data_IF_072373570918
#
_entry.id   IF_072373570918
#
_cell.length_a   1.000
_cell.length_b   1.000
_cell.length_c   1.000
_cell.angle_alpha   90.00
_cell.angle_beta   90.00
_cell.angle_gamma   90.00
#
_symmetry.space_group_name_H-M   'P 1'
#
loop_
_entity.id
_entity.type
_entity.pdbx_description
1 polymer ?
#
# COMPACT_ATOMS: atom_id res chain seq x y z
N UNK A 1 -5.92 -10.09 9.33
CA UNK A 1 -6.77 -9.46 8.49
C UNK A 1 -7.01 -10.52 7.18
N UNK A 2 -8.45 -10.57 6.81
CA UNK A 2 -8.43 -11.06 5.44
C UNK A 2 -8.97 -9.85 4.44
N UNK A 3 -8.75 -9.99 3.52
CA UNK A 3 -9.17 -8.82 2.82
C UNK A 3 -10.96 -9.15 1.79
N UNK A 4 -10.97 -8.19 1.86
CA UNK A 4 -12.85 -8.46 1.05
C UNK A 4 -12.48 -8.35 -0.50
N UNK A 5 -13.32 -9.14 -0.86
CA UNK A 5 -13.33 -9.03 -2.35
C UNK A 5 -13.45 -7.47 -2.98
N UNK A 6 -13.94 -6.50 -2.60
CA UNK A 6 -13.76 -5.46 -3.47
C UNK A 6 -12.27 -4.82 -3.26
N UNK A 7 -11.92 -4.76 -1.68
CA UNK A 7 -10.70 -4.03 -1.57
C UNK A 7 -9.63 -5.00 -2.74
N UNK A 8 -9.68 -6.46 -2.83
CA UNK A 8 -8.71 -7.22 -3.04
C UNK A 8 -8.96 -7.14 -4.71
N UNK A 9 -9.85 -6.72 -5.26
CA UNK A 9 -9.85 -6.45 -6.93
C UNK A 9 -9.45 -4.60 -7.18
N UNK A 10 -9.68 -3.70 -6.40
CA UNK A 10 -8.94 -2.72 -6.59
C UNK A 10 -7.82 -2.91 -5.99
N UNK A 11 -7.25 -3.29 -5.64
CA UNK A 11 -5.52 -3.42 -4.94
C UNK A 11 -5.02 -3.90 -6.14
N UNK A 12 -5.77 -5.42 -6.80
CA UNK A 12 -4.68 -5.64 -7.90
C UNK A 12 -5.12 -4.76 -9.41
N UNK A 13 -5.87 -4.02 -9.48
CA UNK A 13 -6.43 -2.79 -10.75
C UNK A 13 -5.00 -1.54 -10.63
N UNK A 14 -4.73 -1.42 -8.89
CA UNK A 14 -3.93 0.07 -8.67
C UNK A 14 -2.13 -0.83 -9.14
N UNK A 15 -2.36 -2.05 -8.69
CA UNK A 15 -0.84 -2.36 -8.62
C UNK A 15 0.15 -1.94 -9.75
N UNK A 16 -0.08 -2.31 -11.06
CA UNK A 16 0.09 -2.08 -12.44
C UNK A 16 1.02 -0.78 -12.32
N UNK A 17 -0.07 0.05 -12.15
CA UNK A 17 0.38 1.51 -12.14
C UNK A 17 1.56 1.64 -11.45
N UNK A 18 2.30 1.12 -10.23
CA UNK A 18 3.05 1.15 -9.81
C UNK A 18 4.22 0.56 -10.40
N UNK A 19 3.80 -0.34 -11.25
CA UNK A 19 4.95 -1.55 -11.81
C UNK A 19 5.20 -0.36 -13.37
N UNK A 20 4.69 0.14 -13.72
CA UNK A 20 4.59 0.85 -14.78
C UNK A 20 5.52 2.00 -14.28
N UNK A 21 5.37 2.65 -13.28
CA UNK A 21 6.52 4.22 -12.98
C UNK A 21 7.39 3.19 -12.70
N UNK A 22 7.92 2.41 -12.10
CA UNK A 22 9.59 1.49 -11.60
C UNK A 22 9.94 1.04 -12.91
N UNK A 23 9.16 0.91 -13.77
CA UNK A 23 9.57 0.34 -14.96
C UNK A 23 10.20 1.44 -15.89
N UNK A 24 9.60 2.66 -15.79
CA UNK A 24 9.51 3.69 -16.51
C UNK A 24 10.90 4.78 -15.75
N UNK A 25 10.95 4.72 -14.61
CA UNK A 25 11.53 5.58 -13.70
C UNK A 25 11.18 6.84 -13.78
N UNK A 26 9.95 7.04 -14.09
CA UNK A 26 9.16 8.09 -13.76
C UNK A 26 7.84 8.19 -13.67
N UNK A 27 6.94 9.45 -13.18
CA UNK A 27 5.35 9.28 -13.54
C UNK A 27 5.78 10.42 -14.82
N UNK A 28 5.20 9.49 -15.77
CA UNK A 28 4.87 10.24 -17.14
C UNK A 28 3.35 10.65 -17.60
N UNK A 29 2.38 10.79 -17.09
CA UNK A 29 1.15 10.99 -16.88
C UNK A 29 0.40 11.06 -15.60
N UNK A 30 -0.65 12.16 -16.31
CA UNK A 30 -1.49 12.25 -14.80
C UNK A 30 -2.42 11.17 -14.40
N UNK A 31 -2.72 10.71 -15.16
CA UNK A 31 -3.32 9.43 -14.85
C UNK A 31 -2.87 8.18 -13.94
N UNK A 32 -1.33 8.08 -14.16
CA UNK A 32 -0.28 7.11 -13.52
C UNK A 32 -0.50 8.06 -11.72
N UNK A 33 0.05 9.29 -11.87
CA UNK A 33 -0.21 10.24 -10.61
C UNK A 33 -1.61 9.75 -10.04
N UNK A 34 -2.73 9.81 -10.22
CA UNK A 34 -3.81 9.51 -9.68
C UNK A 34 -3.97 7.95 -9.21
N UNK A 35 -3.52 6.96 -10.01
CA UNK A 35 -3.60 5.96 -9.43
C UNK A 35 -2.30 5.60 -8.65
N UNK A 36 -1.51 6.30 -8.40
CA UNK A 36 -0.65 5.80 -7.65
C UNK A 36 -0.88 6.64 -6.17
N UNK A 37 -1.62 7.76 -6.01
CA UNK A 37 -2.31 8.27 -4.79
C UNK A 37 -3.23 7.45 -4.71
N UNK A 38 -4.56 6.99 -5.33
CA UNK A 38 -5.48 6.09 -4.64
C UNK A 38 -4.94 4.75 -4.52
N UNK A 39 -3.56 4.05 -4.81
CA UNK A 39 -3.13 2.90 -4.06
C UNK A 39 -2.20 3.11 -3.03
N UNK A 40 -1.08 4.18 -3.13
CA UNK A 40 -0.97 4.67 -1.36
C UNK A 40 -2.38 5.16 -0.47
N UNK A 41 -3.14 5.44 -0.91
CA UNK A 41 -4.16 5.55 0.58
C UNK A 41 -4.86 4.74 0.59
N UNK A 42 -5.23 3.48 -0.57
CA UNK A 42 -5.33 2.26 -0.03
C UNK A 42 -4.68 1.41 0.66
N UNK A 43 -3.19 1.65 0.70
CA UNK A 43 -2.33 0.88 1.27
C UNK A 43 -1.99 1.42 2.46
N UNK A 44 -2.82 2.71 3.12
CA UNK A 44 -2.74 3.46 3.96
C UNK A 44 -3.95 2.62 5.09
N UNK A 45 -5.23 2.67 4.41
CA UNK A 45 -6.61 1.87 5.05
C UNK A 45 -6.16 0.92 5.21
N UNK A 46 -5.40 -0.20 4.52
CA UNK A 46 -5.05 -1.69 5.04
C UNK A 46 -4.24 -1.92 5.89
N UNK A 47 -2.99 -1.04 6.06
CA UNK A 47 -2.44 -1.03 7.56
C UNK A 47 -2.99 -0.34 8.61
N UNK A 48 -3.74 1.07 8.49
CA UNK A 48 -4.05 1.39 9.68
C UNK A 48 -5.05 0.35 10.45
N UNK A 49 -6.14 -0.66 9.96
CA UNK A 49 -7.66 -1.34 9.87
C UNK A 49 -6.49 -2.76 10.26
N UNK A 50 -5.06 -3.16 10.19
CA UNK A 50 -4.51 -3.96 10.29
C UNK A 50 -3.92 -3.80 11.96
N UNK A 51 -3.30 -2.61 12.10
CA UNK A 51 -3.16 -1.85 12.99
C UNK A 51 -4.06 -2.04 14.07
N UNK A 52 -4.99 -1.28 14.07
CA UNK A 52 -6.50 -1.57 14.48
C UNK A 52 -6.65 -2.91 15.08
N UNK A 53 -6.22 -4.11 14.25
CA UNK A 53 -6.58 -5.27 15.08
C UNK A 53 -5.46 -6.22 15.60
N UNK A 54 -4.62 -5.52 15.34
CA UNK A 54 -2.87 -5.84 15.74
C UNK A 54 -2.00 -5.51 16.31
N UNK A 55 -2.67 -4.08 17.54
CA UNK A 55 -1.71 -3.09 17.92
C UNK A 55 -0.31 -3.50 18.00
N UNK A 56 -0.08 -4.54 19.26
CA UNK A 56 1.08 -5.10 19.65
C UNK A 56 1.95 -5.50 18.53
N UNK A 57 1.41 -6.39 17.76
CA UNK A 57 2.04 -7.17 16.39
C UNK A 57 3.04 -5.81 15.54
N UNK A 58 1.92 -4.99 15.38
CA UNK A 58 2.72 -3.62 14.64
C UNK A 58 3.33 -2.89 15.39
N UNK A 59 3.21 -2.72 16.81
CA UNK A 59 4.17 -1.69 17.33
C UNK A 59 5.84 -2.75 17.58
N UNK A 60 5.42 -4.19 17.54
CA UNK A 60 6.69 -4.78 17.89
C UNK A 60 7.35 -4.72 16.12
N UNK A 61 7.11 -4.78 15.18
CA UNK A 61 7.29 -4.84 13.40
C UNK A 61 8.00 -3.29 13.23
N UNK A 62 7.22 -2.32 13.97
CA UNK A 62 8.01 -0.76 13.59
C UNK A 62 9.21 -0.70 15.16
N UNK A 63 9.47 -1.26 16.02
CA UNK A 63 11.07 -1.66 16.79
C UNK A 63 11.94 -2.37 16.18
N UNK A 64 11.75 -3.49 14.95
CA UNK A 64 12.12 -4.56 14.28
C UNK A 64 12.93 -3.62 12.75
N UNK A 65 11.81 -2.98 12.67
CA UNK A 65 12.41 -2.23 11.35
C UNK A 65 13.18 -0.82 12.04
N UNK A 66 13.36 -0.29 13.27
CA UNK A 66 14.24 0.63 13.78
C UNK A 66 15.62 -0.14 14.12
N UNK A 67 15.57 -0.62 14.51
CA UNK A 67 16.62 -1.68 14.80
C UNK A 67 17.71 -2.40 13.33
N UNK A 68 16.92 -2.38 12.22
CA UNK A 68 17.45 -2.33 10.58
C UNK A 68 17.74 -1.76 10.27
N UNK A 69 17.83 -0.13 10.41
CA UNK A 69 18.50 1.33 10.05
C UNK A 69 20.03 1.37 10.07
#
# INVERSE_FOLDING_TARGET
>A
MKLDDATFRRLRRLAPALDDVLNAGEVEHADQAMDLASLAQLCLQLSDAYHDQHPDDTMQARLDALESQ
#
